data_IF_690676612914
#
_entry.id   IF_690676612914
#
_cell.length_a   1.000
_cell.length_b   1.000
_cell.length_c   1.000
_cell.angle_alpha   90.00
_cell.angle_beta   90.00
_cell.angle_gamma   90.00
#
_symmetry.space_group_name_H-M   'P 1'
#
loop_
_entity.id
_entity.type
_entity.pdbx_description
1 polymer ?
#
# COMPACT_ATOMS: atom_id res chain seq x y z
N UNK A 1 -31.68 -1.22 93.77
CA UNK A 1 -30.51 -0.80 94.06
C UNK A 1 -29.31 -1.37 93.09
N UNK A 2 -28.53 -0.93 92.31
CA UNK A 2 -28.31 0.09 91.42
C UNK A 2 -28.68 0.48 90.20
N UNK A 3 -28.27 1.32 89.86
CA UNK A 3 -28.83 1.58 88.05
C UNK A 3 -27.70 2.29 87.16
N UNK A 4 -27.22 1.61 86.40
CA UNK A 4 -25.72 2.04 85.40
C UNK A 4 -26.20 1.69 83.71
N UNK A 5 -25.62 2.65 82.80
CA UNK A 5 -26.13 4.03 82.40
C UNK A 5 -25.50 3.90 80.57
N UNK A 6 -26.38 3.87 79.29
CA UNK A 6 -25.70 4.48 77.73
C UNK A 6 -25.39 3.42 77.13
N UNK A 7 -25.59 3.52 76.24
CA UNK A 7 -25.33 4.06 74.10
C UNK A 7 -24.14 4.49 74.50
N UNK A 8 -23.73 3.94 72.71
CA UNK A 8 -24.33 4.08 71.65
C UNK A 8 -23.76 3.45 70.28
N UNK A 9 -24.05 2.90 69.67
CA UNK A 9 -24.05 2.70 68.17
C UNK A 9 -22.70 1.23 67.80
N UNK A 10 -23.01 0.63 66.51
CA UNK A 10 -22.69 0.86 65.60
C UNK A 10 -23.21 -0.19 64.47
N UNK A 11 -23.86 -0.28 62.92
CA UNK A 11 -24.00 -1.46 62.84
C UNK A 11 -22.58 -1.46 61.52
N UNK A 12 -22.01 -2.76 61.62
CA UNK A 12 -20.70 -3.03 60.75
C UNK A 12 -21.71 -4.09 59.85
N UNK A 13 -22.40 -3.75 58.39
CA UNK A 13 -22.70 -4.47 57.18
C UNK A 13 -21.86 -4.40 56.25
N UNK A 14 -20.33 -5.42 56.77
CA UNK A 14 -19.52 -5.87 55.82
C UNK A 14 -19.88 -6.60 54.54
N UNK A 15 -20.17 -6.23 53.50
CA UNK A 15 -20.61 -6.41 51.80
C UNK A 15 -18.61 -5.90 51.68
N UNK A 16 -18.13 -7.18 51.44
CA UNK A 16 -16.71 -7.35 51.12
C UNK A 16 -17.27 -7.35 49.36
N UNK A 17 -17.16 -6.51 48.67
CA UNK A 17 -17.88 -6.27 47.20
C UNK A 17 -16.50 -6.74 46.48
N UNK A 18 -16.67 -7.87 45.89
CA UNK A 18 -15.23 -8.32 44.92
C UNK A 18 -14.39 -7.36 44.69
N UNK A 19 -13.38 -6.95 44.74
CA UNK A 19 -12.28 -6.00 43.52
C UNK A 19 -11.59 -7.50 43.09
N UNK A 20 -12.05 -7.87 41.87
CA UNK A 20 -11.73 -8.29 41.09
C UNK A 20 -10.10 -7.91 40.56
N UNK A 21 -9.45 -8.01 40.35
CA UNK A 21 -8.15 -7.83 39.50
C UNK A 21 -8.53 -6.89 38.10
N UNK A 22 -7.94 -6.17 37.95
CA UNK A 22 -7.90 -5.25 36.87
C UNK A 22 -7.55 -5.90 35.76
N UNK A 23 -8.37 -6.58 34.09
CA UNK A 23 -7.61 -6.57 33.27
C UNK A 23 -6.23 -6.41 32.88
N UNK A 24 -5.48 -7.12 32.60
CA UNK A 24 -4.28 -7.02 31.69
C UNK A 24 -3.62 -6.63 30.68
N UNK A 25 -4.13 -5.32 30.14
CA UNK A 25 -3.29 -4.17 29.11
C UNK A 25 -2.97 -5.62 28.25
N UNK A 26 -3.16 -5.22 26.95
CA UNK A 26 -2.62 -5.98 26.04
C UNK A 26 -1.04 -5.39 26.05
N UNK A 27 0.16 -6.39 25.71
CA UNK A 27 1.45 -5.56 25.57
C UNK A 27 1.62 -5.22 24.55
N UNK A 28 1.52 -3.45 23.89
CA UNK A 28 2.62 -2.93 23.63
C UNK A 28 4.02 -2.91 23.76
N UNK A 29 4.92 -3.38 22.05
CA UNK A 29 6.53 -3.32 22.49
C UNK A 29 7.32 -2.18 21.65
N UNK A 30 6.80 -0.84 22.03
CA UNK A 30 7.24 -0.16 21.99
C UNK A 30 7.23 1.14 22.96
N UNK A 31 8.06 1.08 23.65
CA UNK A 31 7.77 2.22 24.79
C UNK A 31 6.84 3.49 24.39
N UNK A 32 7.17 4.33 23.46
CA UNK A 32 6.79 5.62 22.94
C UNK A 32 4.97 4.88 22.59
N UNK A 33 4.61 3.99 22.75
CA UNK A 33 3.02 3.37 22.61
C UNK A 33 3.01 2.55 23.29
N UNK A 34 3.56 2.50 24.76
CA UNK A 34 3.36 1.73 25.63
C UNK A 34 2.24 2.48 26.55
N UNK A 35 0.66 2.46 26.78
CA UNK A 35 0.33 2.90 27.86
C UNK A 35 -1.29 2.71 27.57
N UNK A 36 -2.09 3.49 26.76
CA UNK A 36 -3.54 2.48 26.45
C UNK A 36 -3.61 1.88 25.19
N UNK A 37 -4.35 0.93 25.15
CA UNK A 37 -4.65 -0.23 24.13
C UNK A 37 -5.68 -0.37 23.82
N UNK A 38 -6.33 -0.67 22.79
CA UNK A 38 -7.72 -1.03 22.60
C UNK A 38 -7.70 -1.63 21.19
N UNK A 39 -7.95 -3.07 21.07
CA UNK A 39 -8.02 -3.64 19.82
C UNK A 39 -7.64 -5.02 20.07
N UNK A 40 -7.53 -5.72 19.13
CA UNK A 40 -7.70 -7.69 19.14
C UNK A 40 -6.28 -8.03 20.16
N UNK A 41 -6.49 -9.22 20.80
CA UNK A 41 -5.61 -9.44 21.95
C UNK A 41 -4.64 -10.63 21.53
N UNK A 42 -3.46 -11.03 21.24
CA UNK A 42 -2.97 -13.07 21.44
C UNK A 42 -2.07 -12.78 22.14
N UNK A 43 -2.39 -13.53 22.97
CA UNK A 43 -1.68 -14.52 23.93
C UNK A 43 -0.79 -13.39 24.73
N UNK A 44 -1.28 -12.31 25.16
CA UNK A 44 -1.19 -10.78 26.02
C UNK A 44 -0.41 -10.07 25.11
N UNK A 45 -0.06 -10.26 23.95
CA UNK A 45 0.48 -9.32 23.15
C UNK A 45 -0.42 -8.50 22.21
N UNK A 46 -0.62 -7.08 22.19
CA UNK A 46 -1.46 -6.24 20.61
C UNK A 46 -1.40 -7.34 19.32
N UNK A 47 -2.29 -7.13 18.33
CA UNK A 47 -2.53 -8.10 17.73
C UNK A 47 -3.52 -7.39 16.48
N UNK A 48 -3.76 -8.19 15.38
CA UNK A 48 -5.31 -7.73 14.97
C UNK A 48 -5.22 -6.35 14.37
N UNK A 49 -6.45 -5.64 14.04
CA UNK A 49 -6.79 -4.56 14.63
C UNK A 49 -6.51 -3.31 15.81
N UNK A 50 -6.08 -2.39 15.92
CA UNK A 50 -6.40 -1.53 17.17
C UNK A 50 -5.67 -0.40 17.55
N UNK A 51 -5.50 0.60 18.67
CA UNK A 51 -5.03 1.63 18.39
C UNK A 51 -4.30 1.27 19.94
N UNK A 52 -3.25 2.01 20.24
CA UNK A 52 -2.77 2.68 21.19
C UNK A 52 -2.38 4.53 21.22
N UNK A 53 -2.02 4.88 22.81
CA UNK A 53 -1.54 5.75 22.91
C UNK A 53 -1.02 6.26 24.34
N UNK A 54 0.19 6.22 23.66
CA UNK A 54 1.70 6.05 24.90
C UNK A 54 1.89 7.94 24.99
N UNK A 55 2.94 8.08 24.62
CA UNK A 55 4.06 9.89 24.19
C UNK A 55 3.59 9.60 22.66
N UNK A 56 3.45 8.87 22.59
CA UNK A 56 3.12 9.08 20.58
C UNK A 56 1.91 8.09 20.33
N UNK A 57 1.31 7.90 19.40
CA UNK A 57 -0.17 6.89 19.00
C UNK A 57 0.05 6.67 17.57
N UNK A 58 -0.60 5.19 18.04
CA UNK A 58 -0.87 4.48 16.41
C UNK A 58 -2.28 3.45 16.39
N UNK A 59 -2.54 3.56 15.24
CA UNK A 59 -3.78 2.93 14.79
C UNK A 59 -3.69 2.55 13.61
N UNK A 60 -3.69 1.12 13.79
CA UNK A 60 -3.75 0.21 12.39
C UNK A 60 -3.64 -1.41 13.04
N UNK A 61 -2.59 -2.16 12.07
CA UNK A 61 -2.26 -3.65 12.43
C UNK A 61 -1.24 -4.22 12.97
N UNK A 62 -1.68 -4.59 14.08
CA UNK A 62 -1.08 -5.29 15.22
C UNK A 62 -0.37 -6.82 15.09
N UNK A 63 1.38 -6.84 15.03
CA UNK A 63 1.52 -8.56 15.55
C UNK A 63 2.11 -8.62 16.99
N UNK A 64 2.50 -9.33 17.33
CA UNK A 64 3.02 -9.37 18.62
C UNK A 64 3.21 -8.77 19.83
N UNK A 65 2.79 -7.52 19.56
CA UNK A 65 2.88 -6.52 20.20
C UNK A 65 3.23 -4.93 19.51
N UNK A 66 3.74 -4.68 18.35
CA UNK A 66 4.08 -3.99 17.22
C UNK A 66 3.47 -3.63 16.31
N UNK A 67 3.39 -2.27 15.65
CA UNK A 67 3.11 -2.02 14.65
C UNK A 67 3.30 -2.72 13.28
N UNK A 68 2.36 -3.69 12.51
CA UNK A 68 2.53 -4.38 11.53
C UNK A 68 1.74 -4.70 10.25
N UNK A 69 1.68 -4.00 9.35
CA UNK A 69 0.86 -3.68 8.39
C UNK A 69 0.27 -2.42 8.56
N UNK A 70 -1.08 -2.29 7.77
CA UNK A 70 -1.09 -1.12 7.42
C UNK A 70 -1.33 -0.01 8.71
N UNK A 71 -0.89 1.26 8.65
CA UNK A 71 -1.80 2.56 9.67
C UNK A 71 -1.44 3.59 9.88
N UNK A 72 -1.27 4.12 10.86
CA UNK A 72 -1.32 5.72 10.96
C UNK A 72 -0.30 6.24 12.23
N UNK A 73 0.21 6.43 12.56
CA UNK A 73 1.50 6.84 13.63
C UNK A 73 1.82 8.08 13.79
N UNK A 74 1.06 8.88 15.01
CA UNK A 74 1.34 10.33 15.10
C UNK A 74 2.37 10.44 15.95
N UNK A 75 3.33 10.94 15.62
CA UNK A 75 4.64 11.27 16.70
C UNK A 75 4.60 12.59 17.72
N UNK A 76 5.48 12.06 18.64
CA UNK A 76 5.57 13.40 19.75
C UNK A 76 5.52 15.00 19.33
N UNK A 77 6.08 15.08 18.27
CA UNK A 77 6.46 16.17 17.44
C UNK A 77 5.01 17.04 16.66
N UNK A 78 4.23 15.84 16.83
CA UNK A 78 2.94 16.43 16.07
C UNK A 78 3.15 16.17 14.21
N UNK A 79 4.60 15.23 13.99
CA UNK A 79 4.32 14.93 13.08
C UNK A 79 3.57 13.33 11.92
N UNK A 80 3.09 12.71 11.63
CA UNK A 80 1.65 12.00 11.24
C UNK A 80 2.86 11.18 9.65
N UNK A 81 3.14 9.71 10.03
CA UNK A 81 3.00 8.81 8.99
C UNK A 81 1.90 8.04 9.06
N UNK A 82 1.41 8.17 7.70
CA UNK A 82 0.63 6.69 6.97
C UNK A 82 1.17 5.80 6.06
N UNK A 83 0.84 4.71 6.35
CA UNK A 83 1.90 3.80 5.53
C UNK A 83 1.93 2.33 6.15
N UNK A 84 2.86 1.46 5.61
CA UNK A 84 2.96 0.32 5.94
C UNK A 84 4.41 -0.09 7.14
N UNK A 85 3.87 -0.66 7.57
CA UNK A 85 5.24 -0.90 9.00
C UNK A 85 5.18 -2.69 8.89
N UNK A 86 6.69 -3.23 9.31
CA UNK A 86 7.34 -4.36 10.15
C UNK A 86 8.06 -4.17 11.07
N UNK A 87 7.23 -4.74 12.13
CA UNK A 87 7.75 -4.67 13.40
C UNK A 87 8.06 -3.13 14.21
N UNK A 88 7.02 -2.51 13.96
CA UNK A 88 7.42 -1.49 15.08
C UNK A 88 7.96 -0.53 13.46
N UNK A 89 8.86 -0.49 12.70
CA UNK A 89 9.10 0.43 11.31
C UNK A 89 8.46 0.47 10.20
N UNK A 90 8.81 1.75 10.01
CA UNK A 90 8.32 2.08 8.34
C UNK A 90 8.62 1.42 7.50
N UNK A 91 8.47 0.99 6.57
CA UNK A 91 8.56 -0.09 5.37
C UNK A 91 7.39 0.55 4.17
N UNK A 92 7.73 0.25 3.08
CA UNK A 92 7.30 -0.02 1.75
C UNK A 92 6.67 1.66 1.43
N UNK A 93 5.69 1.56 0.80
CA UNK A 93 5.21 2.74 0.82
C UNK A 93 4.40 3.58 1.67
N UNK A 94 4.16 4.70 1.82
CA UNK A 94 3.94 5.31 3.01
C UNK A 94 4.10 7.47 2.93
N UNK A 95 3.49 7.73 3.86
CA UNK A 95 3.18 9.88 3.55
C UNK A 95 3.77 10.27 5.03
N UNK A 96 4.96 10.56 5.18
CA UNK A 96 5.22 11.56 6.32
C UNK A 96 4.52 13.10 5.95
N UNK A 97 3.67 13.25 7.06
CA UNK A 97 3.36 14.74 6.68
C UNK A 97 3.57 15.44 8.28
N UNK A 98 4.47 15.99 7.87
CA UNK A 98 5.79 17.52 8.73
C UNK A 98 4.29 18.10 9.39
N UNK A 99 4.26 18.56 10.73
CA UNK A 99 3.52 19.55 11.48
C UNK A 99 3.45 21.14 11.05
N UNK A 100 4.08 21.22 9.75
CA UNK A 100 4.48 22.70 9.47
C UNK A 100 3.82 22.52 7.89
N UNK A 101 3.24 21.79 7.42
CA UNK A 101 2.56 20.96 6.53
C UNK A 101 3.50 20.30 5.32
N UNK A 102 4.88 20.22 5.36
CA UNK A 102 5.55 19.46 4.43
C UNK A 102 5.22 18.35 4.22
N UNK A 103 4.76 17.61 3.18
CA UNK A 103 4.36 16.36 3.08
C UNK A 103 6.03 15.83 2.15
N UNK A 104 6.04 14.53 2.71
CA UNK A 104 6.84 13.46 2.00
C UNK A 104 6.25 12.07 2.04
N UNK A 105 5.76 12.01 0.73
CA UNK A 105 5.48 10.63 0.28
C UNK A 105 6.49 9.71 -0.72
N UNK A 106 6.42 8.50 -0.55
CA UNK A 106 7.65 7.44 -0.86
C UNK A 106 7.86 6.23 -0.23
N UNK A 107 8.34 5.47 -0.93
CA UNK A 107 8.92 4.34 0.24
C UNK A 107 10.27 4.29 1.51
N UNK A 108 9.65 3.66 1.94
CA UNK A 108 10.46 3.35 3.31
C UNK A 108 11.27 2.23 3.52
N UNK A 109 12.17 2.37 3.99
CA UNK A 109 12.92 0.92 4.46
C UNK A 109 13.69 1.07 5.67
N UNK A 110 12.83 0.26 7.04
CA UNK A 110 13.41 0.09 8.20
C UNK A 110 13.77 1.72 8.42
N UNK A 111 12.85 2.76 8.71
CA UNK A 111 12.24 4.07 9.16
C UNK A 111 13.14 5.06 8.26
N UNK A 112 14.26 4.80 7.54
CA UNK A 112 14.32 6.13 6.23
C UNK A 112 13.56 5.78 5.52
N UNK A 113 13.45 7.44 4.67
CA UNK A 113 12.71 7.31 3.36
C UNK A 113 14.18 7.22 2.42
N UNK A 114 13.88 6.08 1.39
CA UNK A 114 14.69 5.80 0.54
C UNK A 114 14.57 6.50 -1.13
N UNK A 115 13.12 6.81 -1.08
CA UNK A 115 13.00 8.00 -2.02
C UNK A 115 11.61 8.08 -2.39
N UNK A 116 11.22 8.71 -3.29
CA UNK A 116 10.01 8.79 -3.92
C UNK A 116 9.36 7.68 -4.62
N UNK A 117 8.04 7.34 -4.31
CA UNK A 117 7.23 6.33 -5.66
C UNK A 117 7.40 6.90 -6.87
N UNK A 118 8.36 5.96 -7.71
CA UNK A 118 8.60 6.14 -9.15
C UNK A 118 7.26 5.03 -9.31
N UNK A 119 6.29 5.73 -10.08
CA UNK A 119 5.55 5.10 -10.99
C UNK A 119 6.42 4.30 -11.91
N UNK A 120 6.65 2.97 -12.30
CA UNK A 120 7.25 1.98 -12.81
C UNK A 120 6.60 2.02 -14.16
N UNK A 121 6.42 2.77 -14.63
CA UNK A 121 5.85 3.25 -16.17
C UNK A 121 5.01 4.65 -15.69
N UNK A 122 4.59 5.46 -17.02
CA UNK A 122 4.00 6.39 -17.24
C UNK A 122 3.15 6.91 -18.87
N UNK A 123 2.23 7.33 -19.02
CA UNK A 123 1.73 7.56 -20.24
C UNK A 123 1.89 9.38 -20.39
N UNK A 124 3.02 9.36 -21.52
CA UNK A 124 2.70 10.62 -22.16
C UNK A 124 1.39 11.18 -23.18
N UNK A 125 1.21 9.89 -23.88
CA UNK A 125 -0.06 10.62 -24.29
C UNK A 125 -0.81 8.44 -24.24
N UNK A 126 -2.03 8.92 -23.66
CA UNK A 126 -3.30 7.92 -23.88
C UNK A 126 -3.67 7.33 -24.76
N UNK A 127 -4.44 6.28 -24.92
CA UNK A 127 -5.09 5.50 -25.87
C UNK A 127 -6.53 6.15 -25.65
N UNK A 128 -6.47 6.95 -27.13
CA UNK A 128 -7.95 7.74 -26.63
C UNK A 128 -9.28 6.70 -26.42
N UNK A 129 -9.17 5.89 -27.70
CA UNK A 129 -10.41 4.84 -27.54
C UNK A 129 -9.58 2.85 -27.21
N UNK A 130 -10.74 2.56 -26.75
CA UNK A 130 -10.17 1.08 -25.57
C UNK A 130 -9.84 1.26 -24.58
N UNK A 131 -9.57 0.14 -23.97
CA UNK A 131 -9.29 -0.06 -22.50
C UNK A 131 -8.20 -0.97 -22.36
N UNK A 132 -7.15 -0.70 -21.52
CA UNK A 132 -5.89 -1.45 -21.45
C UNK A 132 -5.75 -2.19 -20.24
N UNK A 133 -4.38 -3.28 -20.18
CA UNK A 133 -3.92 -3.39 -18.75
C UNK A 133 -2.66 -3.04 -18.68
N UNK A 134 -1.82 -3.30 -17.94
CA UNK A 134 -0.22 -3.02 -17.93
C UNK A 134 0.13 -4.07 -16.57
N UNK A 135 1.05 -5.07 -16.80
CA UNK A 135 1.38 -5.77 -15.84
C UNK A 135 2.88 -5.85 -15.90
N UNK A 136 3.59 -6.32 -14.58
CA UNK A 136 5.31 -6.68 -14.44
C UNK A 136 5.20 -7.72 -14.15
N UNK A 137 5.60 -9.09 -14.76
CA UNK A 137 5.43 -10.39 -14.53
C UNK A 137 6.64 -11.03 -14.23
N UNK A 138 7.42 -10.28 -14.10
CA UNK A 138 8.97 -10.77 -13.50
C UNK A 138 9.88 -9.14 -13.89
N UNK A 139 11.52 -9.82 -13.57
CA UNK A 139 12.34 -8.77 -13.74
C UNK A 139 13.72 -9.46 -15.09
N UNK A 140 13.69 -11.09 -15.04
CA UNK A 140 14.72 -11.79 -15.08
C UNK A 140 15.04 -11.19 -17.04
N UNK A 141 14.12 -11.18 -17.52
CA UNK A 141 14.44 -10.76 -19.66
C UNK A 141 14.35 -9.55 -19.96
N UNK A 142 13.85 -8.90 -19.39
CA UNK A 142 14.24 -7.46 -19.79
C UNK A 142 12.82 -7.34 -21.15
N UNK A 143 11.69 -7.85 -20.89
CA UNK A 143 11.17 -7.95 -22.17
C UNK A 143 9.96 -6.85 -21.80
N UNK A 144 9.32 -6.32 -23.11
CA UNK A 144 8.22 -5.63 -23.08
C UNK A 144 6.95 -6.55 -24.46
N UNK A 145 6.10 -7.04 -23.76
CA UNK A 145 4.94 -7.80 -24.45
C UNK A 145 3.77 -6.58 -24.98
N UNK A 146 3.19 -6.66 -25.91
CA UNK A 146 1.82 -5.98 -26.38
C UNK A 146 1.02 -7.13 -27.37
N UNK A 147 -0.34 -7.09 -26.38
CA UNK A 147 -1.60 -7.87 -27.25
C UNK A 147 -2.45 -7.08 -27.60
N UNK A 148 -3.22 -6.82 -28.88
CA UNK A 148 -4.27 -6.24 -28.92
C UNK A 148 -5.05 -7.41 -29.42
N UNK A 149 -6.44 -6.89 -28.82
CA UNK A 149 -7.52 -7.76 -28.64
C UNK A 149 -8.57 -6.99 -28.98
N UNK A 150 -9.51 -7.50 -30.09
CA UNK A 150 -10.86 -6.86 -30.02
C UNK A 150 -11.93 -8.09 -29.95
N UNK A 151 -12.83 -7.77 -29.12
CA UNK A 151 -13.88 -8.39 -28.21
C UNK A 151 -13.52 -9.69 -27.71
N UNK A 152 -11.94 -9.75 -27.55
CA UNK A 152 -11.17 -10.71 -26.91
C UNK A 152 -11.01 -11.77 -27.52
N UNK A 153 -10.64 -11.67 -28.47
CA UNK A 153 -9.93 -12.03 -29.80
C UNK A 153 -8.39 -11.47 -30.03
N UNK A 154 -7.17 -11.81 -30.22
CA UNK A 154 -5.98 -11.73 -30.80
C UNK A 154 -6.30 -11.10 -31.86
N UNK A 155 -6.06 -9.94 -32.59
CA UNK A 155 -5.93 -9.36 -33.70
C UNK A 155 -4.60 -8.41 -34.21
N UNK A 156 -4.09 -8.56 -35.79
CA UNK A 156 -3.12 -8.01 -36.20
C UNK A 156 -3.01 -6.75 -37.20
N UNK A 157 -3.57 -5.13 -36.69
CA UNK A 157 -4.27 -4.32 -37.56
C UNK A 157 -2.70 -4.76 -38.75
N UNK A 158 -2.93 -4.17 -40.21
CA UNK A 158 -2.21 -3.91 -41.53
C UNK A 158 -1.38 -2.77 -41.49
N UNK A 159 -1.36 -2.51 -40.39
CA UNK A 159 -1.08 -0.25 -39.94
C UNK A 159 0.08 -0.06 -38.78
N UNK A 160 -0.12 -1.72 -38.12
CA UNK A 160 0.30 -1.37 -36.67
C UNK A 160 1.94 -0.79 -37.02
N UNK A 161 1.80 0.38 -36.42
CA UNK A 161 3.16 0.79 -36.18
C UNK A 161 4.03 1.20 -34.78
N UNK A 162 5.14 0.54 -34.30
CA UNK A 162 5.31 0.05 -32.82
C UNK A 162 6.97 0.43 -32.94
N UNK A 163 7.40 1.51 -31.93
CA UNK A 163 8.76 1.82 -31.82
C UNK A 163 9.33 1.89 -30.61
N UNK A 164 10.62 1.80 -30.08
CA UNK A 164 10.45 1.42 -28.79
C UNK A 164 11.99 2.02 -28.68
N UNK A 165 12.72 3.08 -27.70
CA UNK A 165 13.77 4.04 -27.53
C UNK A 165 14.77 3.06 -27.34
N UNK A 166 14.54 1.64 -27.02
CA UNK A 166 15.95 0.97 -26.67
C UNK A 166 15.23 -0.75 -26.90
N UNK A 167 15.72 -2.10 -27.11
CA UNK A 167 15.88 -3.10 -27.24
C UNK A 167 15.44 -3.13 -28.58
N UNK A 168 15.61 -4.89 -29.20
CA UNK A 168 15.07 -5.12 -30.57
C UNK A 168 13.66 -5.78 -30.70
N UNK A 169 13.04 -5.04 -31.46
CA UNK A 169 11.95 -5.21 -31.99
C UNK A 169 11.40 -6.70 -32.30
N UNK A 170 10.40 -7.83 -31.46
CA UNK A 170 10.11 -8.51 -31.88
C UNK A 170 8.25 -8.75 -32.25
N UNK A 171 8.31 -9.42 -33.60
CA UNK A 171 7.02 -10.30 -33.76
C UNK A 171 6.56 -11.54 -33.67
N UNK A 172 5.58 -11.94 -33.04
CA UNK A 172 4.89 -12.92 -33.31
C UNK A 172 3.07 -12.99 -33.97
N UNK A 173 2.64 -13.66 -34.33
CA UNK A 173 1.28 -13.58 -34.53
C UNK A 173 0.03 -12.89 -34.08
N UNK A 174 -0.04 -13.49 -33.06
CA UNK A 174 -0.42 -12.86 -31.67
C UNK A 174 0.14 -11.50 -30.83
N UNK A 175 1.21 -11.18 -30.87
CA UNK A 175 1.79 -10.22 -30.45
C UNK A 175 2.87 -9.91 -30.86
N UNK A 176 3.40 -8.36 -30.37
CA UNK A 176 5.19 -7.76 -30.57
C UNK A 176 5.35 -7.13 -29.37
N UNK A 177 6.52 -6.23 -29.52
CA UNK A 177 7.25 -6.03 -28.70
C UNK A 177 8.80 -5.65 -28.69
N UNK A 178 9.29 -5.89 -27.32
CA UNK A 178 10.26 -5.37 -27.76
C UNK A 178 11.47 -6.53 -27.01
N UNK A 179 12.74 -7.06 -26.98
CA UNK A 179 13.48 -7.91 -26.00
C UNK A 179 15.37 -7.26 -25.93
N UNK A 180 15.81 -7.51 -24.88
CA UNK A 180 16.96 -6.55 -24.52
C UNK A 180 16.20 -5.12 -23.84
N UNK A 181 15.30 -5.19 -23.47
CA UNK A 181 15.13 -3.29 -23.43
C UNK A 181 16.23 -2.91 -22.41
N UNK A 182 16.71 -1.80 -22.51
CA UNK A 182 17.35 -0.75 -21.98
C UNK A 182 16.06 0.54 -21.04
N UNK A 183 16.14 0.28 -19.36
CA UNK A 183 15.35 1.30 -19.37
C UNK A 183 16.18 2.24 -18.40
N UNK A 184 14.95 3.77 -18.67
CA UNK A 184 14.01 3.89 -18.99
C UNK A 184 13.69 3.83 -20.65
N UNK A 185 12.96 2.96 -20.71
CA UNK A 185 12.23 3.41 -22.49
C UNK A 185 11.00 4.10 -22.67
N UNK A 186 10.96 4.20 -23.97
CA UNK A 186 9.98 5.45 -24.35
C UNK A 186 9.21 4.17 -25.78
N UNK A 187 7.96 4.07 -25.74
CA UNK A 187 7.21 3.43 -26.32
C UNK A 187 5.98 4.34 -27.14
N UNK A 188 6.56 3.94 -28.36
CA UNK A 188 5.13 5.04 -29.32
C UNK A 188 4.36 3.58 -29.84
N UNK A 189 3.28 3.71 -30.18
CA UNK A 189 2.68 2.97 -30.40
C UNK A 189 1.53 3.26 -31.21
N UNK A 190 1.41 2.74 -32.96
CA UNK A 190 -0.49 3.32 -33.38
C UNK A 190 -0.27 2.38 -34.24
N UNK A 191 -1.74 1.94 -34.57
CA UNK A 191 -2.61 1.57 -35.36
C UNK A 191 -4.02 1.41 -35.46
N UNK A 192 -4.98 1.55 -36.61
CA UNK A 192 -6.51 1.60 -36.75
C UNK A 192 -7.26 0.65 -35.93
N UNK A 193 -8.12 0.41 -35.75
CA UNK A 193 -9.44 -0.69 -34.97
C UNK A 193 -10.59 -0.47 -35.95
N UNK A 194 -11.32 -1.44 -36.68
CA UNK A 194 -12.61 -1.07 -37.28
C UNK A 194 -13.74 -1.28 -36.25
N UNK A 195 -14.10 -0.01 -36.36
CA UNK A 195 -15.89 0.70 -35.75
C UNK A 195 -16.71 0.48 -36.69
N UNK A 196 -17.42 -0.36 -36.80
CA UNK A 196 -18.81 -0.62 -37.94
C UNK A 196 -17.66 -0.40 -39.51
N UNK A 197 -17.80 0.76 -39.87
CA UNK A 197 -17.05 0.80 -41.62
C UNK A 197 -16.35 1.65 -41.36
N UNK A 198 -15.96 2.46 -40.08
CA UNK A 198 -14.85 3.10 -40.42
C UNK A 198 -13.92 2.59 -39.59
N UNK A 199 -12.43 3.32 -39.68
CA UNK A 199 -11.17 2.86 -38.86
C UNK A 199 -11.37 3.98 -37.82
N UNK A 200 -10.74 3.33 -36.59
CA UNK A 200 -10.97 4.25 -35.55
C UNK A 200 -9.31 4.10 -35.51
N UNK A 201 -8.28 5.60 -35.43
CA UNK A 201 -6.83 5.25 -35.26
C UNK A 201 -7.10 4.99 -33.53
N UNK A 202 -6.30 4.32 -33.07
CA UNK A 202 -5.44 4.42 -31.90
C UNK A 202 -3.78 4.58 -31.78
N UNK A 203 -3.72 5.59 -30.89
CA UNK A 203 -2.19 6.18 -30.72
C UNK A 203 -1.77 5.94 -29.27
N UNK A 204 -1.07 5.43 -28.66
CA UNK A 204 -0.13 5.35 -27.66
C UNK A 204 1.09 5.92 -27.16
N UNK A 205 1.79 6.59 -26.61
CA UNK A 205 2.81 7.01 -25.99
C UNK A 205 3.20 6.53 -24.81
N UNK A 206 4.31 5.47 -23.85
CA UNK A 206 4.47 5.16 -22.60
C UNK A 206 5.87 5.21 -22.18
N UNK A 207 6.72 5.85 -21.66
CA UNK A 207 7.72 5.55 -20.84
C UNK A 207 7.63 4.40 -19.86
N UNK A 208 8.45 3.67 -19.94
CA UNK A 208 8.67 2.41 -18.77
C UNK A 208 9.96 2.34 -18.02
N UNK A 209 9.63 2.65 -16.65
CA UNK A 209 11.37 3.71 -16.55
C UNK A 209 11.85 2.42 -15.19
N UNK A 210 10.97 1.29 -14.94
CA UNK A 210 11.68 -0.09 -14.20
C UNK A 210 12.38 -1.26 -15.36
N UNK A 211 13.35 -1.79 -14.99
CA UNK A 211 13.37 -3.20 -15.56
C UNK A 211 13.35 -3.98 -14.95
N UNK A 212 11.93 -4.86 -16.33
CA UNK A 212 10.88 -6.22 -16.31
C UNK A 212 10.74 -6.59 -17.25
N UNK A 213 9.91 -7.87 -16.75
CA UNK A 213 9.24 -8.60 -17.95
C UNK A 213 7.50 -7.77 -17.96
N UNK A 214 7.19 -6.27 -18.87
CA UNK A 214 6.01 -6.26 -19.11
C UNK A 214 5.01 -6.75 -20.23
N UNK A 215 3.69 -6.60 -19.62
CA UNK A 215 2.72 -7.01 -20.47
C UNK A 215 1.65 -5.68 -20.65
N UNK A 216 1.36 -5.63 -21.78
CA UNK A 216 0.11 -4.76 -21.98
C UNK A 216 -0.50 -5.68 -22.66
N UNK A 217 -1.86 -5.52 -22.59
CA UNK A 217 -2.91 -5.80 -23.28
C UNK A 217 -4.21 -4.67 -23.86
N UNK A 218 -4.52 -4.38 -25.19
CA UNK A 218 -5.11 -3.60 -25.17
C UNK A 218 -6.48 -4.23 -26.09
N UNK A 219 -7.53 -3.31 -25.49
CA UNK A 219 -8.87 -4.10 -25.53
C UNK A 219 -10.10 -3.03 -26.10
N UNK A 220 -10.37 -3.60 -27.60
CA UNK A 220 -11.58 -3.31 -27.84
C UNK A 220 -12.95 -3.54 -28.42
#
# INVERSE_FOLDING_TARGET
MTTTLRISLLALSSLFCVHLHAQSSCQVNLEELDGSYEGDCRAGLAHGQGKSAGSESYQGEWRKGFPDGFGTYTYACGDVYEGYFERGRREGQGTLTYVDGEIKEGIWQNDKFAGYYSEAYEFIEKPLTGSYSIQRMGSEENRVEIILTNKGTAFNPYDLDYVCSTGVAVRYPNRFGWEAVEYPCTINVSYSVQVGVYLSPVKFEIEIKEPGDWKMVMRH
#
